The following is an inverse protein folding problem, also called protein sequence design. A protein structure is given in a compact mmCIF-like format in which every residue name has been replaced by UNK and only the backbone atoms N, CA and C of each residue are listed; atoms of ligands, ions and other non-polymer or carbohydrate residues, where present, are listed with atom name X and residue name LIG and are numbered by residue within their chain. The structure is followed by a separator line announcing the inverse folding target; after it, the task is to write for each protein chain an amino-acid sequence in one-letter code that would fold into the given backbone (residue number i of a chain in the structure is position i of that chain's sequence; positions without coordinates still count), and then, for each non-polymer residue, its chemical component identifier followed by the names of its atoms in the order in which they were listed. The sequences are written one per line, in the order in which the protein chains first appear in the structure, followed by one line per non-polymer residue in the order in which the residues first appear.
data_IF_077052569101
#
_entry.id   IF_077052569101
#
_cell.length_a   1.000
_cell.length_b   1.000
_cell.length_c   1.000
_cell.angle_alpha   90.00
_cell.angle_beta   90.00
_cell.angle_gamma   90.00
#
_symmetry.space_group_name_H-M   'P 1'
#
loop_
_entity.id
_entity.type
_entity.pdbx_description
1 polymer ?
#
# COMPACT_ATOMS: atom_id res chain seq x y z
N UNK A 1 -30.63 -9.81 -9.93
CA UNK A 1 -30.67 -8.68 -9.88
C UNK A 1 -29.94 -8.01 -11.20
N UNK A 2 -30.56 -7.51 -12.17
CA UNK A 2 -29.62 -6.23 -13.20
C UNK A 2 -29.10 -5.52 -12.52
N UNK A 3 -28.01 -5.01 -13.14
CA UNK A 3 -27.09 -3.94 -13.02
C UNK A 3 -27.30 -2.49 -14.16
N UNK A 4 -28.25 -1.52 -13.76
CA UNK A 4 -28.27 -0.43 -14.84
C UNK A 4 -26.81 -0.35 -15.68
N UNK A 5 -26.12 0.09 -14.31
CA UNK A 5 -25.19 0.83 -14.63
C UNK A 5 -24.05 1.26 -13.76
N UNK A 6 -22.62 1.48 -14.08
CA UNK A 6 -21.59 2.12 -12.85
C UNK A 6 -21.11 3.22 -12.74
N UNK A 7 -20.94 3.93 -12.25
CA UNK A 7 -20.31 5.17 -12.12
C UNK A 7 -19.71 5.15 -11.47
N UNK A 8 -18.35 6.50 -11.23
CA UNK A 8 -17.16 6.74 -10.19
C UNK A 8 -18.17 7.43 -9.32
N UNK A 9 -18.42 7.43 -8.12
CA UNK A 9 -18.60 8.38 -6.45
C UNK A 9 -18.18 9.06 -5.88
N UNK A 10 -17.89 10.12 -5.63
CA UNK A 10 -17.07 10.96 -4.50
C UNK A 10 -18.01 11.52 -3.07
N UNK A 11 -17.97 10.88 -2.01
CA UNK A 11 -17.89 11.24 -1.37
C UNK A 11 -17.74 12.33 -0.41
N UNK A 12 -17.96 14.33 -0.60
CA UNK A 12 -16.95 15.20 -0.38
C UNK A 12 -17.23 14.93 1.61
N UNK A 13 -15.76 15.09 2.43
CA UNK A 13 -16.08 15.13 3.86
C UNK A 13 -14.94 16.69 3.93
N UNK A 14 -16.16 17.79 5.06
CA UNK A 14 -15.38 19.03 5.54
C UNK A 14 -14.37 18.19 6.85
N UNK A 15 -13.26 18.49 6.81
CA UNK A 15 -12.21 18.46 7.95
C UNK A 15 -11.29 19.99 8.36
N UNK A 16 -10.68 19.96 9.28
CA UNK A 16 -9.46 21.27 9.80
C UNK A 16 -8.26 21.27 8.85
N UNK A 17 -8.42 19.88 8.06
CA UNK A 17 -7.35 19.70 6.45
C UNK A 17 -8.05 20.19 5.50
N UNK A 18 -9.21 20.92 5.00
CA UNK A 18 -9.82 20.96 3.84
C UNK A 18 -10.72 20.25 3.67
N UNK A 19 -11.31 20.31 2.37
CA UNK A 19 -12.29 19.13 1.70
C UNK A 19 -11.96 18.09 1.24
N UNK A 20 -11.87 17.15 1.73
CA UNK A 20 -11.34 15.55 1.23
C UNK A 20 -12.34 14.75 0.51
N UNK A 21 -12.15 14.13 -0.68
CA UNK A 21 -13.08 13.31 -1.55
C UNK A 21 -12.62 11.95 -1.48
N UNK A 22 -13.98 11.16 -1.32
CA UNK A 22 -13.84 9.42 -0.60
C UNK A 22 -14.24 8.85 -2.36
N UNK A 23 -14.04 8.05 -2.40
CA UNK A 23 -14.19 7.63 -3.84
C UNK A 23 -14.74 6.18 -3.82
N UNK A 24 -16.05 5.92 -4.65
CA UNK A 24 -16.37 4.78 -4.43
C UNK A 24 -16.75 4.09 -6.06
N UNK A 25 -17.74 3.16 -6.02
CA UNK A 25 -18.30 2.63 -6.99
C UNK A 25 -19.80 2.67 -6.70
N UNK A 26 -20.44 3.26 -7.58
CA UNK A 26 -21.68 3.20 -7.39
C UNK A 26 -22.98 2.62 -8.58
N UNK A 27 -23.33 1.64 -8.26
CA UNK A 27 -23.78 0.54 -8.89
C UNK A 27 -25.47 0.88 -8.90
N UNK A 28 -26.32 1.42 -10.25
CA UNK A 28 -27.57 1.91 -10.36
C UNK A 28 -28.16 -0.02 -10.29
N UNK A 29 -29.07 0.11 -9.52
CA UNK A 29 -29.87 -0.82 -9.33
C UNK A 29 -31.36 -0.67 -10.66
N UNK A 30 -31.51 -1.92 -11.54
CA UNK A 30 -33.26 -1.51 -12.09
C UNK A 30 -34.00 -1.64 -11.63
N UNK A 31 -34.21 -2.33 -10.07
CA UNK A 31 -35.82 -2.41 -9.20
C UNK A 31 -35.89 -1.26 -8.80
N UNK A 32 -35.01 0.33 -8.76
CA UNK A 32 -35.08 0.76 -8.50
C UNK A 32 -35.07 1.26 -6.62
N UNK A 33 -34.01 0.16 -6.63
CA UNK A 33 -33.75 0.18 -4.84
C UNK A 33 -32.67 1.22 -5.04
N UNK A 34 -32.31 2.06 -3.95
CA UNK A 34 -31.33 2.16 -3.18
C UNK A 34 -29.75 2.19 -3.92
N UNK A 35 -29.24 2.86 -5.08
CA UNK A 35 -27.65 2.58 -5.45
C UNK A 35 -27.26 1.99 -4.14
N UNK A 36 -25.96 0.83 -4.94
CA UNK A 36 -25.11 0.13 -3.87
C UNK A 36 -23.82 1.42 -4.44
N UNK A 37 -23.26 1.35 -2.98
CA UNK A 37 -22.03 2.06 -3.40
C UNK A 37 -20.62 0.21 -2.99
N UNK A 38 -19.98 0.37 -3.81
CA UNK A 38 -18.65 -0.77 -3.53
C UNK A 38 -17.47 0.00 -3.26
N UNK A 39 -16.53 -0.61 -2.32
CA UNK A 39 -15.65 -0.19 -2.34
C UNK A 39 -14.56 -0.23 -3.72
N UNK A 40 -13.81 0.98 -3.92
CA UNK A 40 -13.43 1.39 -5.73
C UNK A 40 -11.97 1.58 -5.45
N UNK A 41 -10.79 0.75 -5.47
CA UNK A 41 -9.68 1.12 -5.71
C UNK A 41 -8.76 1.70 -7.14
N UNK A 42 -9.83 1.75 -8.32
CA UNK A 42 -9.30 2.29 -9.54
C UNK A 42 -9.17 3.23 -9.53
N UNK A 43 -8.89 4.35 -8.89
CA UNK A 43 -8.46 5.89 -9.01
C UNK A 43 -9.25 6.19 -9.86
N UNK A 44 -8.69 7.68 -10.33
CA UNK A 44 -9.18 8.57 -11.29
C UNK A 44 -9.67 7.63 -12.75
N UNK A 45 -8.93 6.68 -12.78
CA UNK A 45 -9.05 5.80 -14.64
C UNK A 45 -10.39 5.61 -14.67
N UNK A 46 -11.15 5.16 -13.59
CA UNK A 46 -13.14 5.07 -14.06
C UNK A 46 -13.45 5.99 -13.61
N UNK A 47 -12.83 7.49 -13.49
CA UNK A 47 -13.45 8.75 -13.55
C UNK A 47 -13.68 9.69 -14.89
N UNK A 48 -15.01 9.30 -15.95
CA UNK A 48 -14.40 10.34 -17.61
C UNK A 48 -14.10 11.64 -17.04
N UNK A 49 -14.45 12.03 -16.51
CA UNK A 49 -13.98 13.70 -15.42
C UNK A 49 -12.58 13.98 -15.49
N UNK A 50 -11.53 12.99 -14.74
CA UNK A 50 -10.52 13.16 -14.44
C UNK A 50 -9.75 12.14 -14.53
N UNK A 51 -10.32 10.99 -15.54
CA UNK A 51 -9.22 10.00 -16.35
C UNK A 51 -7.86 11.01 -16.30
N UNK A 52 -6.59 10.51 -16.71
CA UNK A 52 -5.58 10.54 -16.64
C UNK A 52 -5.26 10.86 -18.66
N UNK A 53 -4.58 11.17 -19.29
CA UNK A 53 -4.04 11.24 -20.38
C UNK A 53 -3.33 10.61 -20.20
N UNK A 54 -3.21 9.81 -21.94
CA UNK A 54 -2.29 8.57 -21.52
C UNK A 54 -0.78 9.37 -21.37
N UNK A 55 -0.01 8.31 -20.45
CA UNK A 55 0.87 8.75 -20.16
C UNK A 55 1.44 9.78 -18.83
N UNK A 56 0.33 10.43 -18.69
CA UNK A 56 0.30 11.29 -17.89
C UNK A 56 0.03 10.74 -16.00
N UNK A 57 1.12 10.92 -15.36
CA UNK A 57 1.25 11.53 -13.92
C UNK A 57 -0.24 11.53 -13.57
N UNK A 58 -0.75 10.89 -12.07
CA UNK A 58 -2.15 11.55 -11.65
C UNK A 58 -1.97 12.57 -10.71
N UNK A 59 -3.19 13.19 -10.36
CA UNK A 59 -3.02 14.55 -10.00
C UNK A 59 -2.61 14.14 -8.21
N UNK A 60 -1.74 15.42 -7.88
CA UNK A 60 -0.98 14.70 -6.57
C UNK A 60 -2.15 14.70 -5.35
N UNK A 61 -3.21 13.91 -5.27
CA UNK A 61 -4.11 14.27 -4.29
C UNK A 61 -3.76 14.65 -2.95
N UNK A 62 -3.04 14.46 -1.78
CA UNK A 62 -2.51 14.45 -0.82
C UNK A 62 -1.61 15.77 -0.60
N UNK A 63 -1.11 16.35 -1.61
CA UNK A 63 -0.30 17.34 -1.32
C UNK A 63 -0.81 18.41 -1.04
N UNK A 64 -2.05 18.56 -1.17
CA UNK A 64 -2.96 19.91 -0.75
C UNK A 64 -3.60 19.76 0.73
N UNK A 65 -3.43 18.59 1.09
CA UNK A 65 -3.92 18.27 2.57
C UNK A 65 -2.78 18.82 3.35
N UNK A 66 -1.20 18.95 3.24
CA UNK A 66 -0.10 19.15 4.38
C UNK A 66 0.42 20.55 3.57
N UNK A 67 0.11 21.31 3.07
CA UNK A 67 0.33 22.18 2.47
C UNK A 67 0.41 23.37 3.48
N UNK A 68 -0.67 23.61 4.20
CA UNK A 68 -1.17 24.42 5.25
C UNK A 68 -0.83 23.75 6.16
N UNK A 69 -0.17 22.51 6.47
CA UNK A 69 0.22 21.89 7.59
C UNK A 69 1.17 21.32 7.86
N UNK A 70 2.07 21.79 6.63
CA UNK A 70 3.40 21.23 6.60
C UNK A 70 4.06 21.23 8.18
N UNK A 71 4.01 21.90 9.04
CA UNK A 71 4.58 22.11 10.47
C UNK A 71 4.28 20.62 11.28
N UNK A 72 3.02 19.89 11.11
CA UNK A 72 2.36 19.02 11.77
C UNK A 72 3.20 17.67 10.91
N UNK A 73 3.17 17.71 9.77
CA UNK A 73 3.95 16.97 8.75
C UNK A 73 5.12 16.65 9.02
N UNK A 74 5.97 17.68 9.66
CA UNK A 74 7.42 17.46 10.49
C UNK A 74 7.39 16.82 11.26
N UNK A 75 6.71 17.25 12.62
CA UNK A 75 6.84 16.42 13.92
C UNK A 75 6.06 15.08 13.74
N UNK A 76 5.18 14.56 12.71
CA UNK A 76 5.13 13.28 13.01
C UNK A 76 5.15 12.75 11.60
N UNK A 77 6.45 12.02 11.69
CA UNK A 77 7.48 11.78 10.48
C UNK A 77 6.42 10.39 9.50
N UNK A 78 5.72 9.52 10.59
CA UNK A 78 4.82 8.87 10.26
C UNK A 78 3.18 8.49 10.88
N UNK A 79 2.30 7.70 10.48
CA UNK A 79 0.79 7.57 10.97
C UNK A 79 0.93 7.08 12.42
N UNK A 80 2.10 6.44 12.80
CA UNK A 80 1.80 5.82 13.98
C UNK A 80 2.52 6.44 14.89
N UNK A 81 3.22 7.96 14.67
CA UNK A 81 3.46 8.66 15.36
C UNK A 81 2.06 9.83 15.87
N UNK A 82 2.00 10.06 14.87
CA UNK A 82 0.73 10.91 14.54
C UNK A 82 -0.14 10.50 15.63
N UNK A 83 -0.79 8.82 15.28
CA UNK A 83 -1.78 8.60 16.33
C UNK A 83 -1.28 8.23 17.60
N UNK A 84 -0.04 8.11 18.26
CA UNK A 84 0.47 8.04 19.55
C UNK A 84 0.18 9.45 20.27
N UNK A 85 0.38 10.46 19.54
CA UNK A 85 0.28 11.60 19.84
C UNK A 85 -1.06 12.00 19.93
N UNK A 86 -2.32 11.21 19.67
CA UNK A 86 -3.52 11.84 19.60
C UNK A 86 -3.73 12.67 18.84
N UNK A 87 -3.34 12.87 17.78
CA UNK A 87 -3.49 13.63 16.11
C UNK A 87 -4.09 12.79 15.72
N UNK A 88 -5.68 12.95 14.76
CA UNK A 88 -6.09 12.28 14.21
C UNK A 88 -5.79 13.50 12.24
N UNK A 89 -5.21 12.24 11.91
CA UNK A 89 -4.59 12.70 10.09
C UNK A 89 -5.82 13.15 9.09
N UNK A 90 -5.45 13.99 8.21
CA UNK A 90 -6.53 13.62 7.01
C UNK A 90 -6.65 12.61 6.69
N UNK A 91 -5.57 11.51 6.54
CA UNK A 91 -5.49 10.15 6.08
C UNK A 91 -6.62 8.97 6.94
N UNK A 92 -6.61 9.36 7.81
CA UNK A 92 -7.43 8.68 8.97
C UNK A 92 -9.47 9.21 8.66
N UNK A 93 -9.55 10.84 8.06
CA UNK A 93 -10.48 10.89 8.03
C UNK A 93 -10.97 10.24 7.05
N UNK A 94 -10.06 10.06 5.93
CA UNK A 94 -10.62 9.65 4.37
C UNK A 94 -10.71 8.33 4.67
N UNK A 95 -10.13 7.17 5.11
CA UNK A 95 -10.37 5.48 5.24
C UNK A 95 -11.46 5.59 6.23
N UNK A 96 -11.65 6.39 7.34
CA UNK A 96 -13.02 6.32 8.40
C UNK A 96 -13.93 6.36 7.08
N UNK A 97 -14.08 6.88 6.53
CA UNK A 97 -15.70 7.57 5.44
C UNK A 97 -15.29 6.33 4.24
N UNK A 98 -14.75 6.15 4.09
CA UNK A 98 -13.98 5.14 2.85
C UNK A 98 -14.32 3.46 3.55
N UNK A 99 -14.38 3.17 4.72
CA UNK A 99 -14.62 1.62 5.24
C UNK A 99 -15.50 1.50 5.57
N UNK A 100 -16.27 2.89 5.84
CA UNK A 100 -18.09 2.62 6.05
C UNK A 100 -18.84 2.34 4.91
N UNK A 101 -18.51 2.48 3.52
CA UNK A 101 -18.84 1.98 2.35
C UNK A 101 -20.30 3.05 1.88
N UNK A 102 -20.07 4.33 2.61
CA UNK A 102 -21.49 4.82 2.48
C UNK A 102 -22.59 4.60 3.06
N UNK A 103 -22.27 3.30 3.93
CA UNK A 103 -23.71 2.76 4.94
C UNK A 103 -24.33 4.30 5.73
N UNK A 104 -24.24 4.85 6.36
CA UNK A 104 -23.67 6.31 7.07
C UNK A 104 -25.15 6.95 6.09
N UNK A 105 -24.73 7.17 5.05
CA UNK A 105 -25.17 7.62 3.79
C UNK A 105 -27.04 7.35 3.26
N UNK A 106 -27.27 5.80 3.83
CA UNK A 106 -28.61 4.82 3.09
C UNK A 106 -28.82 4.40 4.49
N UNK A 107 -29.97 5.06 5.32
CA UNK A 107 -30.38 4.22 5.95
C UNK A 107 -31.71 2.90 5.80
N UNK A 108 -31.56 2.69 4.53
CA UNK A 108 -32.10 1.28 4.00
C UNK A 108 -31.10 0.59 3.79
N UNK A 109 -29.74 0.74 4.34
CA UNK A 109 -28.38 -0.35 4.10
C UNK A 109 -28.28 -0.63 5.58
N UNK A 110 -28.09 0.65 6.02
CA UNK A 110 -28.07 0.32 7.60
C UNK A 110 -29.08 -0.28 8.42
N UNK A 111 -30.49 -0.25 8.39
CA UNK A 111 -31.06 -1.11 8.66
C UNK A 111 -30.99 -2.88 8.16
N UNK A 112 -30.25 -2.93 7.25
CA UNK A 112 -30.23 -4.50 6.98
C UNK A 112 -28.71 -5.04 7.38
N UNK A 113 -28.14 -4.90 8.25
CA UNK A 113 -26.52 -5.50 8.25
C UNK A 113 -27.28 -5.94 9.44
N UNK A 114 -27.02 -7.60 9.46
CA UNK A 114 -27.03 -8.14 10.41
C UNK A 114 -25.63 -8.99 10.46
N UNK A 115 -24.99 -8.85 11.67
CA UNK A 115 -23.64 -9.97 11.88
C UNK A 115 -23.98 -11.13 12.02
N UNK A 116 -23.98 -11.81 10.90
CA UNK A 116 -24.45 -13.59 11.73
C UNK A 116 -23.40 -14.60 11.74
N UNK A 117 -22.01 -14.14 12.32
CA UNK A 117 -20.62 -14.71 11.67
C UNK A 117 -19.83 -14.64 13.12
N UNK A 118 -19.25 -15.49 13.62
CA UNK A 118 -17.80 -15.55 14.30
C UNK A 118 -17.00 -14.34 14.12
N UNK A 119 -16.39 -13.95 14.44
CA UNK A 119 -15.62 -12.57 14.37
C UNK A 119 -14.13 -12.86 14.97
N UNK A 120 -14.22 -14.00 15.77
CA UNK A 120 -12.88 -14.53 16.15
C UNK A 120 -12.22 -13.71 17.17
N UNK A 121 -13.18 -13.14 18.11
CA UNK A 121 -12.17 -11.87 18.97
C UNK A 121 -11.71 -10.54 18.37
N UNK A 122 -12.55 -10.59 17.16
CA UNK A 122 -11.79 -9.60 16.18
C UNK A 122 -13.24 -8.05 17.07
N UNK A 123 -12.95 -7.12 17.12
CA UNK A 123 -13.44 -5.41 17.75
C UNK A 123 -13.90 -4.62 16.57
N UNK A 124 -14.36 -5.55 15.45
CA UNK A 124 -15.24 -4.66 14.19
C UNK A 124 -16.30 -3.52 15.10
N UNK A 125 -16.06 -2.24 14.12
CA UNK A 125 -17.42 -1.49 15.21
C UNK A 125 -18.35 -1.59 13.94
N UNK A 126 -19.57 -1.20 14.38
CA UNK A 126 -20.49 -0.85 13.28
C UNK A 126 -20.57 0.10 12.78
N UNK A 127 -19.80 1.36 13.20
CA UNK A 127 -19.06 2.55 12.50
C UNK A 127 -17.50 3.07 12.64
N UNK A 128 -17.33 3.13 11.52
CA UNK A 128 -15.50 3.42 11.69
C UNK A 128 -15.15 4.71 11.65
N UNK A 129 -15.25 4.74 12.59
CA UNK A 129 -14.62 6.82 13.48
C UNK A 129 -13.24 7.08 12.84
N UNK A 130 -13.21 8.27 12.49
CA UNK A 130 -11.69 8.75 12.68
C UNK A 130 -10.93 8.17 13.61
N UNK A 131 -11.57 8.45 14.79
CA UNK A 131 -10.87 8.32 16.31
C UNK A 131 -10.39 6.19 16.17
N UNK A 132 -11.60 5.54 15.97
CA UNK A 132 -11.13 4.47 15.95
C UNK A 132 -10.33 3.93 14.78
N UNK A 133 -9.95 4.76 13.95
CA UNK A 133 -8.91 4.29 13.00
C UNK A 133 -7.77 4.66 13.79
N UNK A 134 -7.22 5.83 14.56
CA UNK A 134 -6.00 6.42 15.12
C UNK A 134 -5.83 5.64 16.28
N UNK A 135 -6.93 4.98 17.10
CA UNK A 135 -7.10 4.03 18.12
C UNK A 135 -5.94 2.59 17.84
N UNK A 136 -6.15 2.04 16.60
CA UNK A 136 -6.19 0.90 15.63
C UNK A 136 -4.51 0.76 15.07
N UNK A 137 -4.92 2.18 14.77
CA UNK A 137 -3.04 2.80 14.10
C UNK A 137 -2.06 2.60 15.88
N UNK A 138 -2.63 3.64 16.66
CA UNK A 138 -1.62 3.86 17.71
C UNK A 138 -1.20 2.26 18.87
N UNK A 139 -2.28 1.75 18.37
CA UNK A 139 -2.11 0.30 18.67
C UNK A 139 -1.13 -0.64 18.22
N UNK A 140 -1.08 -0.56 17.28
CA UNK A 140 -0.08 -1.24 16.17
C UNK A 140 -0.99 -2.17 15.47
N UNK A 141 -2.38 -2.18 15.26
CA UNK A 141 -2.91 -3.25 14.98
C UNK A 141 -3.47 -2.57 13.15
N UNK A 142 -3.12 -1.88 12.72
CA UNK A 142 -3.28 -1.42 11.92
C UNK A 142 -2.37 -0.36 11.46
N UNK A 143 -2.00 -0.39 9.62
CA UNK A 143 -1.24 1.04 9.46
C UNK A 143 -1.80 1.50 7.97
N UNK A 144 -1.20 2.58 7.83
CA UNK A 144 -1.62 3.52 6.49
C UNK A 144 -0.56 3.79 5.86
N UNK A 145 -0.04 2.57 4.90
CA UNK A 145 0.90 2.82 4.30
C UNK A 145 0.85 4.06 3.35
N UNK A 146 1.55 5.35 3.29
CA UNK A 146 1.49 6.09 3.10
C UNK A 146 2.39 7.38 2.86
N UNK A 147 3.38 6.87 1.86
CA UNK A 147 4.63 7.60 2.04
C UNK A 147 4.57 9.23 1.62
N UNK A 148 4.75 9.76 2.01
CA UNK A 148 4.89 11.71 1.85
C UNK A 148 5.30 11.96 0.69
N UNK A 149 6.08 10.94 0.11
CA UNK A 149 6.70 11.51 -1.70
C UNK A 149 5.08 10.76 -2.61
N UNK A 150 4.31 9.75 -2.28
CA UNK A 150 3.65 9.34 -2.71
C UNK A 150 2.25 9.91 -2.89
N UNK A 151 2.31 11.45 -2.88
CA UNK A 151 0.92 11.92 -2.98
C UNK A 151 -0.42 11.59 -3.96
N UNK A 152 -0.29 10.81 -5.04
CA UNK A 152 -1.16 10.44 -5.98
C UNK A 152 -2.07 9.75 -5.35
N UNK A 153 -1.71 8.28 -4.60
CA UNK A 153 -1.71 7.67 -3.68
C UNK A 153 -3.21 7.99 -3.09
N UNK A 154 -4.34 7.57 -3.18
CA UNK A 154 -5.91 7.25 -2.50
C UNK A 154 -5.49 6.53 -0.77
N UNK A 155 -5.73 7.40 0.52
CA UNK A 155 -5.25 6.09 1.57
C UNK A 155 -6.76 5.47 1.61
N UNK A 156 -5.72 4.23 2.01
CA UNK A 156 -6.33 2.95 2.63
C UNK A 156 -5.84 2.66 3.81
N UNK A 157 -6.42 1.49 4.38
CA UNK A 157 -6.05 1.09 5.98
C UNK A 157 -5.81 -0.51 5.88
N UNK A 158 -4.79 -1.39 6.56
CA UNK A 158 -4.56 -2.75 6.78
C UNK A 158 -4.78 -2.95 7.85
N UNK A 159 -5.77 -3.76 8.28
CA UNK A 159 -5.53 -4.22 9.88
C UNK A 159 -6.91 -5.08 10.35
N UNK A 160 -7.05 -5.97 10.87
CA UNK A 160 -8.19 -6.87 11.60
C UNK A 160 -9.09 -6.92 11.29
N UNK A 161 -9.73 -5.61 11.93
CA UNK A 161 -11.00 -4.83 12.17
C UNK A 161 -11.57 -3.49 10.70
N UNK A 162 -11.05 -4.06 9.83
CA UNK A 162 -11.34 -3.04 8.48
C UNK A 162 -11.60 -4.63 7.62
N UNK A 163 -12.08 -4.25 6.41
CA UNK A 163 -12.25 -4.87 5.16
C UNK A 163 -10.72 -5.55 4.95
N UNK A 164 -10.97 -7.22 5.10
CA UNK A 164 -9.75 -7.23 4.15
C UNK A 164 -9.57 -6.85 2.48
N UNK A 165 -8.17 -6.64 2.76
CA UNK A 165 -7.51 -6.42 1.43
C UNK A 165 -6.24 -6.59 0.77
N UNK A 166 -6.39 -6.55 -0.65
CA UNK A 166 -5.76 -7.38 -1.58
C UNK A 166 -4.44 -6.94 -2.26
N UNK A 167 -3.44 -7.40 -2.47
CA UNK A 167 -2.43 -6.90 -3.34
C UNK A 167 -2.26 -7.73 -4.38
N UNK A 168 -2.10 -6.87 -5.77
CA UNK A 168 -1.66 -7.71 -6.78
C UNK A 168 -0.03 -7.26 -6.71
N UNK A 169 0.87 -8.38 -7.41
CA UNK A 169 2.12 -8.35 -7.68
C UNK A 169 2.15 -8.07 -9.36
N UNK A 170 3.02 -7.06 -9.67
CA UNK A 170 3.72 -6.54 -10.80
C UNK A 170 4.80 -6.81 -10.88
N UNK A 171 5.43 -6.31 -12.07
CA UNK A 171 7.05 -5.76 -12.02
C UNK A 171 7.81 -6.89 -13.48
N UNK A 172 8.99 -6.12 -13.93
CA UNK A 172 9.41 -6.85 -15.37
C UNK A 172 10.51 -7.66 -15.04
N UNK A 173 10.98 -8.32 -15.70
CA UNK A 173 11.88 -9.42 -16.10
C UNK A 173 13.27 -9.56 -16.47
N UNK A 174 14.58 -10.11 -16.21
CA UNK A 174 15.13 -9.79 -17.13
C UNK A 174 14.99 -10.24 -18.30
N UNK A 175 14.01 -10.95 -19.18
CA UNK A 175 14.05 -11.21 -20.09
C UNK A 175 12.47 -10.65 -21.27
N UNK A 176 11.87 -9.59 -20.28
CA UNK A 176 10.89 -8.97 -20.62
C UNK A 176 10.66 -7.20 -20.11
N UNK A 177 10.71 -6.24 -20.26
CA UNK A 177 10.71 -5.03 -19.94
C UNK A 177 10.02 -3.97 -20.72
N UNK A 178 8.96 -3.53 -20.63
CA UNK A 178 7.98 -2.80 -21.06
C UNK A 178 7.32 -2.08 -19.91
N UNK A 179 7.68 -0.56 -20.40
CA UNK A 179 6.85 0.30 -19.14
C UNK A 179 5.48 1.13 -19.46
N UNK A 180 5.14 0.16 -20.68
CA UNK A 180 3.85 0.49 -21.05
C UNK A 180 3.05 -0.48 -20.26
N UNK A 181 3.52 -1.73 -20.82
CA UNK A 181 3.04 -3.23 -20.33
C UNK A 181 2.52 -2.78 -18.55
N UNK A 182 3.52 -2.68 -18.03
CA UNK A 182 3.99 -2.40 -16.23
C UNK A 182 2.74 -1.30 -16.41
N UNK A 183 2.60 -0.62 -16.63
CA UNK A 183 1.87 0.50 -16.71
C UNK A 183 0.13 -0.05 -16.91
N UNK A 184 0.03 -0.97 -17.99
CA UNK A 184 -1.19 -1.43 -17.98
C UNK A 184 -1.46 -2.59 -17.27
N UNK A 185 -1.08 -3.27 -16.53
CA UNK A 185 -0.98 -4.04 -15.43
C UNK A 185 -1.18 -3.74 -13.96
N UNK A 186 -0.43 -2.02 -13.84
CA UNK A 186 -0.88 -1.61 -12.87
C UNK A 186 -2.63 -1.27 -12.81
N UNK A 187 -2.67 -0.28 -13.80
CA UNK A 187 -4.24 -0.11 -14.36
C UNK A 187 -5.17 -1.01 -14.04
N UNK A 188 -5.16 -2.05 -14.99
CA UNK A 188 -5.87 -3.69 -14.92
C UNK A 188 -6.05 -3.78 -13.33
N UNK A 189 -4.92 -4.27 -12.66
CA UNK A 189 -4.98 -4.24 -10.84
C UNK A 189 -5.91 -3.96 -10.24
N UNK A 190 -5.88 -2.62 -9.87
CA UNK A 190 -6.57 -1.44 -9.25
C UNK A 190 -8.32 -1.48 -9.98
N UNK A 191 -7.87 -1.41 -11.56
CA UNK A 191 -9.73 -1.55 -12.34
C UNK A 191 -10.33 -2.67 -11.49
N UNK A 192 -9.55 -4.04 -10.67
CA UNK A 192 -10.21 -5.04 -10.91
C UNK A 192 -10.34 -5.52 -9.08
N UNK A 193 -10.02 -4.00 -8.54
CA UNK A 193 -10.13 -4.08 -6.90
C UNK A 193 -9.13 -4.72 -6.05
N UNK A 194 -7.45 -4.15 -6.50
CA UNK A 194 -6.26 -4.69 -5.79
C UNK A 194 -5.89 -3.12 -5.30
N UNK A 195 -6.16 -3.01 -3.83
CA UNK A 195 -6.09 -2.47 -3.14
C UNK A 195 -4.63 -1.89 -2.55
N UNK A 196 -3.21 -2.26 -3.06
CA UNK A 196 -2.06 -2.16 -3.05
C UNK A 196 -1.15 -3.33 -4.68
N UNK A 197 -0.70 -2.25 -5.13
CA UNK A 197 0.41 -3.15 -5.72
C UNK A 197 1.78 -3.35 -5.61
N UNK A 198 2.72 -4.56 -5.49
CA UNK A 198 3.78 -4.47 -5.35
C UNK A 198 4.62 -4.47 -6.81
N UNK A 199 5.76 -3.60 -6.82
CA UNK A 199 6.97 -4.07 -8.22
C UNK A 199 7.63 -4.68 -7.52
N UNK A 200 7.64 -6.23 -8.01
CA UNK A 200 8.62 -6.98 -8.45
C UNK A 200 9.74 -7.18 -9.25
N UNK A 201 9.93 -5.97 -10.06
CA UNK A 201 10.38 -5.94 -11.35
C UNK A 201 12.01 -6.35 -10.87
N UNK A 202 12.83 -7.09 -12.16
CA UNK A 202 14.08 -7.70 -11.83
C UNK A 202 14.99 -7.51 -12.96
N UNK A 203 15.61 -6.92 -13.05
CA UNK A 203 16.80 -7.23 -13.95
C UNK A 203 17.29 -5.49 -14.09
N UNK A 204 17.21 -5.10 -15.40
CA UNK A 204 17.41 -3.50 -16.10
C UNK A 204 16.48 -2.67 -15.65
N UNK A 205 17.10 -1.51 -15.44
CA UNK A 205 15.89 -0.29 -15.31
C UNK A 205 14.42 -0.15 -14.18
N UNK A 206 15.03 -1.12 -13.57
CA UNK A 206 13.88 -1.74 -12.04
C UNK A 206 13.88 0.08 -11.44
N UNK A 207 14.58 1.08 -11.09
CA UNK A 207 14.28 2.22 -10.60
C UNK A 207 13.59 3.11 -11.54
N UNK A 208 14.19 3.19 -12.92
CA UNK A 208 12.90 4.11 -13.81
C UNK A 208 11.56 3.77 -14.04
N UNK A 209 11.78 2.23 -14.07
CA UNK A 209 10.23 1.46 -14.12
C UNK A 209 9.45 1.59 -13.06
N UNK A 210 9.90 1.52 -11.63
CA UNK A 210 8.93 1.80 -10.40
C UNK A 210 8.90 3.14 -10.41
N UNK A 211 9.83 4.59 -10.76
CA UNK A 211 9.16 6.09 -10.53
C UNK A 211 8.21 6.56 -11.49
N UNK A 212 7.98 5.52 -12.90
CA UNK A 212 7.20 5.81 -13.93
C UNK A 212 5.88 5.28 -13.36
N UNK A 213 5.86 4.01 -12.29
CA UNK A 213 4.47 3.21 -11.52
C UNK A 213 4.19 4.24 -10.57
N UNK A 214 5.22 4.77 -9.68
CA UNK A 214 4.61 5.51 -8.46
C UNK A 214 3.47 6.50 -9.10
N UNK A 215 4.05 7.51 -9.79
CA UNK A 215 3.67 8.74 -10.04
C UNK A 215 1.54 7.87 -11.13
N UNK A 216 1.39 7.00 -11.18
CA UNK A 216 0.29 6.47 -11.71
C UNK A 216 -0.38 5.50 -10.81
N UNK A 217 -0.19 5.49 -9.79
CA UNK A 217 -0.30 4.22 -8.83
C UNK A 217 -1.49 5.05 -7.95
N UNK A 218 -2.69 5.41 -7.87
CA UNK A 218 -3.63 5.57 -7.31
C UNK A 218 -3.38 4.91 -5.59
N UNK A 219 -2.88 3.81 -5.94
CA UNK A 219 -2.85 2.51 -4.22
C UNK A 219 -1.14 2.54 -3.91
N UNK A 220 -1.35 2.23 -2.48
CA UNK A 220 0.28 2.33 -2.15
C UNK A 220 1.10 1.18 -3.04
N UNK A 221 2.28 1.52 -3.28
CA UNK A 221 2.81 0.71 -4.07
C UNK A 221 4.28 0.10 -3.38
N UNK A 222 4.31 -1.02 -2.69
CA UNK A 222 5.14 -2.22 -2.22
C UNK A 222 6.45 -2.19 -3.08
N UNK A 223 7.86 -2.42 -2.35
CA UNK A 223 8.61 -3.70 -3.09
C UNK A 223 9.22 -4.39 -2.07
N UNK A 224 10.36 -5.31 -2.63
CA UNK A 224 11.53 -6.36 -2.07
C UNK A 224 12.51 -5.46 -2.36
N UNK A 225 13.10 -4.29 -1.60
CA UNK A 225 14.52 -3.61 -2.09
C UNK A 225 15.55 -4.58 -2.31
N UNK A 226 15.91 -5.87 -1.78
CA UNK A 226 16.86 -6.64 -1.96
C UNK A 226 17.05 -7.17 -3.65
N UNK A 227 15.54 -7.01 -4.22
CA UNK A 227 15.76 -7.65 -5.73
C UNK A 227 16.75 -6.49 -6.16
N UNK A 228 16.59 -5.11 -6.21
CA UNK A 228 17.14 -3.94 -6.88
C UNK A 228 18.33 -3.96 -6.30
N UNK A 229 19.15 -4.04 -4.92
CA UNK A 229 20.44 -4.39 -4.68
C UNK A 229 21.27 -5.31 -5.20
N UNK A 230 20.66 -6.37 -5.26
CA UNK A 230 21.40 -7.87 -5.97
C UNK A 230 21.43 -7.44 -7.80
N UNK A 231 20.69 -6.49 -7.98
CA UNK A 231 20.78 -6.23 -9.52
C UNK A 231 22.01 -5.23 -9.95
N UNK A 232 22.05 -4.41 -8.93
CA UNK A 232 23.01 -3.28 -8.82
C UNK A 232 24.54 -3.65 -8.67
N UNK A 233 24.62 -4.86 -7.36
CA UNK A 233 26.21 -6.03 -8.26
C UNK A 233 25.76 -6.99 -8.63
N UNK A 234 25.06 -6.77 -9.74
CA UNK A 234 25.14 -7.60 -11.09
C UNK A 234 24.82 -9.38 -10.90
N UNK A 235 24.07 -9.31 -9.88
CA UNK A 235 23.67 -10.69 -9.58
C UNK A 235 24.46 -11.55 -8.42
N UNK A 236 25.05 -11.08 -8.33
CA UNK A 236 26.16 -11.42 -7.56
C UNK A 236 25.70 -11.50 -6.14
N UNK A 237 25.55 -12.57 -5.73
CA UNK A 237 25.13 -12.61 -4.13
C UNK A 237 26.53 -12.45 -3.01
N UNK A 238 27.29 -12.67 -3.27
CA UNK A 238 28.44 -12.50 -2.39
C UNK A 238 29.02 -10.80 -2.78
N UNK A 239 28.55 -10.39 -3.29
CA UNK A 239 28.81 -8.92 -3.69
C UNK A 239 27.97 -8.02 -2.42
N UNK A 240 27.02 -8.46 -2.54
CA UNK A 240 25.99 -7.70 -1.95
C UNK A 240 26.66 -7.25 -0.41
N UNK A 241 26.43 -5.61 0.21
CA UNK A 241 26.70 -5.38 1.49
C UNK A 241 25.14 -4.82 1.55
N UNK A 242 25.48 -4.15 3.33
CA UNK A 242 24.69 -3.56 3.42
C UNK A 242 24.32 -1.95 2.89
N UNK A 243 25.77 -1.39 2.40
CA UNK A 243 25.82 -0.03 2.12
C UNK A 243 24.68 0.38 0.31
N UNK A 244 25.28 -0.93 -0.22
CA UNK A 244 24.53 -0.86 -1.35
C UNK A 244 22.82 -1.45 -0.78
N UNK A 245 22.60 -1.77 -0.30
CA UNK A 245 21.30 -2.59 0.46
C UNK A 245 20.56 -0.54 1.01
N UNK A 246 20.97 -0.32 1.91
CA UNK A 246 20.97 1.34 2.10
C UNK A 246 20.93 2.66 1.16
N UNK A 247 21.67 2.25 0.34
CA UNK A 247 21.32 3.32 -0.85
C UNK A 247 20.06 2.68 -1.70
N UNK A 248 19.65 1.59 -1.91
CA UNK A 248 18.52 1.29 -2.45
C UNK A 248 17.22 2.02 -1.55
N UNK A 249 16.73 1.56 -0.21
CA UNK A 249 16.30 1.87 0.78
C UNK A 249 16.11 3.28 0.36
N UNK A 250 17.23 4.24 0.31
CA UNK A 250 16.72 5.75 0.94
C UNK A 250 16.55 5.93 -0.75
N UNK A 251 17.11 5.67 -2.11
CA UNK A 251 16.33 6.10 -3.07
C UNK A 251 14.80 5.65 -3.31
N UNK A 252 14.51 4.43 -2.93
CA UNK A 252 13.31 4.13 -2.95
C UNK A 252 12.14 4.69 -1.93
N UNK A 253 12.55 5.47 -0.74
CA UNK A 253 12.22 6.37 0.04
C UNK A 253 11.71 7.57 -0.62
N UNK A 254 12.50 7.82 -1.07
CA UNK A 254 12.72 8.98 -1.51
C UNK A 254 11.46 9.30 -3.04
N UNK A 255 11.54 7.98 -3.86
CA UNK A 255 10.52 8.24 -4.84
C UNK A 255 9.17 7.96 -4.63
N UNK A 256 9.31 7.42 -2.95
CA UNK A 256 7.96 7.17 -2.90
C UNK A 256 7.16 5.73 -2.70
N UNK A 257 8.25 4.89 -2.45
CA UNK A 257 7.70 3.36 -1.74
C UNK A 257 7.06 3.28 -0.77
N UNK A 258 5.22 2.99 -0.32
CA UNK A 258 5.12 3.07 0.72
C UNK A 258 5.30 1.86 1.91
N UNK A 259 5.68 0.68 1.07
CA UNK A 259 5.79 -0.51 2.19
C UNK A 259 7.40 -1.15 1.85
N UNK A 260 8.39 -1.91 1.92
CA UNK A 260 9.09 -2.74 1.78
C UNK A 260 8.97 -3.77 2.60
N UNK A 261 8.95 -4.61 1.87
CA UNK A 261 9.35 -6.32 2.12
C UNK A 261 10.60 -6.36 2.50
N UNK A 262 11.53 -6.48 4.31
CA UNK A 262 12.50 -6.52 4.47
C UNK A 262 12.36 -7.70 5.30
N UNK A 263 13.94 -8.85 4.81
CA UNK A 263 13.40 -10.10 5.11
C UNK A 263 14.24 -10.47 6.40
N UNK A 264 14.64 -9.46 7.25
CA UNK A 264 15.00 -9.38 8.51
C UNK A 264 15.24 -10.37 9.79
N UNK A 265 13.87 -11.22 9.37
CA UNK A 265 14.15 -12.44 10.28
C UNK A 265 14.42 -13.92 9.69
N UNK A 266 14.63 -13.65 8.80
CA UNK A 266 15.88 -14.64 8.04
C UNK A 266 17.51 -14.71 9.07
N UNK A 267 17.43 -15.38 10.22
CA UNK A 267 18.98 -15.74 11.04
C UNK A 267 19.52 -16.81 10.40
N UNK A 268 21.17 -16.47 10.54
CA UNK A 268 21.57 -17.37 10.72
C UNK A 268 21.87 -18.78 10.77
N UNK A 269 21.12 -18.76 12.28
CA UNK A 269 21.03 -19.82 13.18
C UNK A 269 19.36 -20.66 13.05
N UNK A 270 18.77 -20.04 11.44
CA UNK A 270 17.78 -20.56 11.57
C UNK A 270 17.66 -21.09 10.25
N UNK A 271 19.16 -21.32 9.56
CA UNK A 271 19.03 -21.55 8.04
C UNK A 271 19.69 -23.26 8.15
N UNK A 272 19.59 -24.06 9.31
CA UNK A 272 19.87 -25.63 9.55
C UNK A 272 18.13 -26.28 9.22
N UNK A 273 17.30 -25.45 10.09
CA UNK A 273 16.14 -26.02 10.05
C UNK A 273 14.95 -25.97 8.39
N UNK A 274 16.01 -25.15 7.63
CA UNK A 274 15.67 -25.34 6.23
C UNK A 274 15.88 -26.55 5.26
N UNK A 275 17.00 -27.07 5.73
CA UNK A 275 17.41 -28.14 4.93
C UNK A 275 16.73 -29.45 5.04
N UNK A 276 15.92 -29.72 5.85
CA UNK A 276 15.29 -30.96 6.25
C UNK A 276 14.10 -30.77 5.19
N UNK A 277 13.92 -29.83 4.74
CA UNK A 277 12.29 -29.33 4.31
C UNK A 277 12.38 -29.50 2.94
N UNK A 278 11.08 -30.45 2.39
CA UNK A 278 10.81 -31.05 0.72
C UNK A 278 10.88 -29.63 -0.08
N UNK A 279 10.62 -28.66 0.29
CA UNK A 279 11.04 -27.25 -1.27
C UNK A 279 12.19 -26.57 -0.51
N UNK A 280 12.61 -26.56 0.71
CA UNK A 280 13.62 -26.15 0.91
C UNK A 280 13.57 -24.14 1.37
N UNK A 281 14.45 -23.59 0.75
CA UNK A 281 13.63 -22.07 0.95
C UNK A 281 12.78 -21.48 -0.22
N UNK A 282 11.84 -21.26 -0.34
CA UNK A 282 10.70 -21.01 -1.65
C UNK A 282 10.73 -19.09 -1.89
N UNK A 283 11.18 -18.66 -0.38
CA UNK A 283 11.45 -17.07 -0.39
C UNK A 283 12.22 -16.89 -1.86
N UNK A 284 12.21 -16.37 -2.40
CA UNK A 284 13.05 -15.60 -3.36
C UNK A 284 14.36 -14.54 -2.34
N UNK A 285 13.52 -13.17 -1.43
CA UNK A 285 14.66 -12.74 -1.45
C UNK A 285 15.48 -13.16 0.18
N UNK A 286 14.36 -14.08 0.93
CA UNK A 286 14.87 -15.04 2.13
C UNK A 286 15.98 -16.16 1.28
N UNK A 287 16.24 -16.84 0.30
CA UNK A 287 16.84 -17.70 -0.32
C UNK A 287 18.37 -16.74 -0.52
N UNK A 288 18.44 -15.55 -1.06
CA UNK A 288 19.28 -14.49 -1.38
C UNK A 288 20.36 -14.41 -0.38
N UNK A 289 19.72 -14.26 1.04
CA UNK A 289 19.81 -13.60 1.79
C UNK A 289 20.56 -14.80 2.75
N UNK A 290 20.02 -15.80 2.59
CA UNK A 290 20.62 -17.29 3.35
C UNK A 290 22.07 -17.45 2.52
N UNK A 291 21.73 -17.36 0.92
CA UNK A 291 23.22 -17.80 0.41
C UNK A 291 24.04 -16.80 0.25
N UNK A 292 23.86 -15.12 0.63
CA UNK A 292 25.08 -14.34 1.52
C UNK A 292 25.37 -14.60 2.68
N UNK A 293 24.68 -15.05 3.89
CA UNK A 293 25.23 -15.71 5.14
C UNK A 293 26.10 -17.03 4.93
N UNK A 294 25.75 -17.51 4.10
CA UNK A 294 26.88 -18.99 3.95
C UNK A 294 27.71 -18.37 3.37
N UNK A 295 28.41 -18.19 2.49
CA UNK A 295 29.31 -17.15 1.85
C UNK A 295 29.71 -16.54 2.68
N UNK A 296 29.38 -15.25 3.22
CA UNK A 296 30.27 -14.09 4.35
C UNK A 296 30.37 -15.22 5.50
N UNK A 297 29.89 -16.01 5.91
CA UNK A 297 29.59 -16.71 7.61
C UNK A 297 29.21 -15.38 8.64
N UNK A 298 28.64 -14.83 8.54
CA UNK A 298 27.97 -13.89 9.28
C UNK A 298 26.59 -13.69 9.76
N UNK A 299 26.02 -12.94 10.49
CA UNK A 299 24.50 -12.89 10.35
C UNK A 299 23.97 -11.61 9.35
N UNK A 300 23.03 -12.23 9.21
CA UNK A 300 22.12 -11.23 8.26
C UNK A 300 21.82 -9.89 8.57
N UNK A 301 22.66 -8.82 7.66
CA UNK A 301 22.92 -7.72 7.60
C UNK A 301 21.89 -6.56 7.98
N UNK A 302 20.40 -7.39 7.17
CA UNK A 302 19.16 -6.73 7.39
C UNK A 302 18.90 -6.44 8.64
N UNK A 303 18.87 -7.69 9.54
CA UNK A 303 18.86 -7.55 10.80
C UNK A 303 19.81 -6.82 12.01
N UNK A 304 21.63 -7.14 11.74
CA UNK A 304 22.36 -6.01 12.11
C UNK A 304 22.32 -4.75 12.02
N UNK A 305 21.70 -4.58 11.32
CA UNK A 305 21.44 -2.57 10.81
C UNK A 305 19.96 -2.57 11.02
N UNK A 306 18.73 -3.41 11.75
CA UNK A 306 17.00 -2.98 11.71
C UNK A 306 17.40 -1.90 12.33
N UNK A 307 17.68 -1.17 13.54
CA UNK A 307 17.34 -0.04 13.88
C UNK A 307 17.98 0.58 12.83
N UNK A 308 18.97 1.26 11.73
CA UNK A 308 19.50 1.62 11.06
C UNK A 308 18.37 2.04 9.88
N UNK A 309 17.60 0.83 9.56
CA UNK A 309 16.26 0.79 8.70
C UNK A 309 14.98 1.15 9.15
N UNK A 310 15.11 1.37 10.37
CA UNK A 310 14.08 2.22 11.18
C UNK A 310 13.89 3.96 11.51
N UNK A 311 15.33 3.67 11.27
CA UNK A 311 15.48 5.61 11.23
C UNK A 311 15.43 6.11 9.52
N UNK A 312 15.38 5.99 8.37
CA UNK A 312 15.20 6.17 7.54
C UNK A 312 13.40 6.54 7.47
#
# INVERSE_FOLDING_TARGET
MQTIGRTKHYIPITTEFGELSVPFQKVTLSNHAPALLLYDTSGPYTDPAKAPKPDAPLAPLRDRWWHEHNALRQCFPTQLAAARAGVITPEMHFIATRENLARLQSPHWQAKVSRHHDAYGSHIPDVVTPEFVRQEVAAGRAIIPSNHRHPEAEPMVIGRNFLVKVNANIGTSPVHSSLAEETDKLVRAVRWGADTVMDLSTGKNISEVRAHLLRRSPVPIGTVPIYEALARVGGKVRDLSWSVMFEVLHEQAEQGVDYFTIHAGVLRSLLPHAQHRVTGIVSRGGSILAQWMQIHQRENFLWEHFDEICRL
#
